data_IF_220983619517
#
_entry.id   IF_220983619517
#
_cell.length_a   1.000
_cell.length_b   1.000
_cell.length_c   1.000
_cell.angle_alpha   90.00
_cell.angle_beta   90.00
_cell.angle_gamma   90.00
#
_symmetry.space_group_name_H-M   'P 1'
#
loop_
_entity.id
_entity.type
_entity.pdbx_description
1 polymer ?
#
# COMPACT_ATOMS: atom_id res chain seq x y z
N UNK A 1 39.92 -0.15 -37.52
CA UNK A 1 40.36 -0.55 -35.67
C UNK A 1 39.87 1.15 -35.57
N UNK A 2 38.85 1.41 -35.09
CA UNK A 2 38.55 3.13 -33.87
C UNK A 2 38.38 2.41 -32.90
N UNK A 3 38.75 3.47 -32.35
CA UNK A 3 38.71 3.98 -30.62
C UNK A 3 37.51 3.83 -30.29
N UNK A 4 37.26 3.75 -28.68
CA UNK A 4 36.00 3.58 -28.48
C UNK A 4 35.82 4.45 -27.71
N UNK A 5 34.63 5.13 -27.02
CA UNK A 5 34.68 6.44 -26.34
C UNK A 5 35.11 6.44 -24.66
N UNK A 6 36.03 7.46 -24.59
CA UNK A 6 35.94 8.14 -23.42
C UNK A 6 34.55 9.06 -23.30
N UNK A 7 34.34 8.67 -21.38
CA UNK A 7 33.66 9.60 -20.89
C UNK A 7 34.00 11.49 -20.95
N UNK A 8 33.23 12.12 -21.35
CA UNK A 8 33.91 13.50 -21.50
C UNK A 8 33.21 14.57 -20.36
N UNK A 9 32.41 13.56 -19.78
CA UNK A 9 31.62 14.62 -18.44
C UNK A 9 31.25 13.60 -17.47
N UNK A 10 31.11 14.34 -16.06
CA UNK A 10 30.55 13.76 -15.16
C UNK A 10 28.79 13.22 -15.47
N UNK A 11 28.35 14.07 -16.43
CA UNK A 11 26.84 13.53 -16.52
C UNK A 11 26.42 12.55 -17.55
N UNK A 12 27.62 11.67 -17.95
CA UNK A 12 27.47 9.96 -18.31
C UNK A 12 27.57 9.26 -17.18
N UNK A 13 27.71 9.69 -16.29
CA UNK A 13 27.84 8.71 -15.06
C UNK A 13 26.73 8.65 -14.28
N UNK A 14 25.74 7.14 -14.71
CA UNK A 14 24.64 7.54 -13.34
C UNK A 14 24.87 7.02 -12.30
N UNK A 15 24.14 8.40 -11.36
CA UNK A 15 24.11 8.68 -9.72
C UNK A 15 25.50 8.88 -9.12
N UNK A 16 25.90 8.24 -8.11
CA UNK A 16 27.19 8.85 -7.52
C UNK A 16 28.66 8.40 -7.66
N UNK A 17 28.56 8.17 -9.04
CA UNK A 17 29.71 7.53 -10.13
C UNK A 17 30.46 9.17 -11.17
N UNK A 18 31.37 8.83 -10.99
CA UNK A 18 32.57 10.17 -11.08
C UNK A 18 33.88 9.52 -12.85
N UNK A 19 33.91 10.59 -13.59
CA UNK A 19 34.77 10.06 -14.93
C UNK A 19 36.03 9.66 -14.09
N UNK A 20 36.90 8.44 -14.75
CA UNK A 20 37.88 8.19 -14.61
C UNK A 20 39.21 9.44 -15.11
N UNK A 21 39.43 9.63 -14.05
CA UNK A 21 40.38 10.98 -14.35
C UNK A 21 40.71 11.94 -13.53
N UNK A 22 40.44 13.57 -13.60
CA UNK A 22 40.90 14.64 -12.77
C UNK A 22 39.92 14.28 -11.26
N UNK A 23 38.87 13.51 -11.31
CA UNK A 23 38.28 13.68 -9.85
C UNK A 23 37.87 12.58 -9.49
N UNK A 24 38.05 11.25 -9.47
CA UNK A 24 38.39 10.15 -8.66
C UNK A 24 39.77 10.09 -7.11
N UNK A 25 40.15 11.07 -7.33
CA UNK A 25 41.35 11.37 -6.46
C UNK A 25 42.45 10.59 -6.20
N UNK A 26 44.10 11.14 -6.49
CA UNK A 26 44.99 10.25 -6.31
C UNK A 26 45.22 8.71 -5.40
N UNK A 27 44.60 7.80 -6.04
CA UNK A 27 44.95 6.70 -5.59
C UNK A 27 44.04 5.69 -5.90
N UNK A 28 42.55 5.68 -6.21
CA UNK A 28 41.46 5.25 -7.17
C UNK A 28 41.74 4.40 -8.24
N UNK A 29 41.96 3.14 -8.51
CA UNK A 29 42.41 2.05 -9.62
C UNK A 29 40.54 2.14 -10.14
N UNK A 30 40.78 2.27 -11.48
CA UNK A 30 39.42 2.03 -12.15
C UNK A 30 39.30 0.26 -12.10
N UNK A 31 38.56 -0.02 -12.12
CA UNK A 31 38.61 -1.61 -12.33
C UNK A 31 38.09 -2.02 -14.09
N UNK A 32 39.51 -2.58 -14.20
CA UNK A 32 39.52 -2.98 -15.75
C UNK A 32 38.00 -3.50 -16.62
N UNK A 33 37.87 -1.92 -17.29
CA UNK A 33 36.71 -1.78 -18.66
C UNK A 33 35.65 -1.20 -18.58
N UNK A 34 35.95 0.07 -17.40
CA UNK A 34 34.83 0.90 -16.98
C UNK A 34 35.21 2.04 -16.99
N UNK A 35 34.43 3.11 -17.21
CA UNK A 35 35.20 4.84 -17.09
C UNK A 35 34.63 5.65 -16.37
N UNK A 36 33.77 4.82 -15.21
CA UNK A 36 33.24 5.32 -14.07
C UNK A 36 34.11 4.88 -12.79
N UNK A 37 33.76 6.05 -11.84
CA UNK A 37 34.43 5.27 -10.44
C UNK A 37 33.72 5.75 -9.62
N UNK A 38 33.28 5.22 -8.38
CA UNK A 38 32.94 5.71 -7.03
C UNK A 38 33.79 6.11 -6.12
N UNK A 39 33.53 7.53 -5.93
CA UNK A 39 34.18 8.52 -5.08
C UNK A 39 34.16 7.72 -3.72
N UNK A 40 35.30 7.43 -2.57
CA UNK A 40 34.89 7.33 -1.26
C UNK A 40 34.31 8.29 -0.97
N UNK A 41 33.11 7.97 0.06
CA UNK A 41 32.30 8.64 0.77
C UNK A 41 33.28 8.70 2.45
N UNK A 42 33.77 9.84 2.40
CA UNK A 42 34.69 9.50 4.23
C UNK A 42 33.20 10.07 5.32
N UNK A 43 32.78 8.48 5.27
CA UNK A 43 32.00 8.13 6.72
C UNK A 43 33.00 7.10 7.08
N UNK A 44 33.30 6.94 8.13
CA UNK A 44 33.62 6.24 9.20
C UNK A 44 32.40 6.05 10.14
N UNK A 45 32.01 4.45 9.84
CA UNK A 45 30.85 3.87 10.08
C UNK A 45 31.27 2.60 10.36
N UNK A 46 32.19 2.06 11.43
CA UNK A 46 32.28 1.38 11.80
C UNK A 46 31.47 0.25 12.70
N UNK A 47 30.79 -0.85 12.31
CA UNK A 47 29.73 -1.17 12.72
C UNK A 47 30.15 -1.32 14.55
N UNK A 48 28.33 -1.25 15.27
CA UNK A 48 28.61 -1.64 16.32
C UNK A 48 27.97 -3.47 16.75
N UNK A 49 29.28 -4.10 17.35
CA UNK A 49 29.31 -4.75 18.00
C UNK A 49 30.69 -5.15 18.25
N UNK A 50 31.13 -5.11 19.64
CA UNK A 50 32.22 -5.68 20.53
C UNK A 50 32.32 -4.95 21.91
N UNK A 51 31.34 -5.61 22.78
CA UNK A 51 31.55 -5.05 23.91
C UNK A 51 32.36 -6.41 24.66
N UNK A 52 33.67 -5.79 25.12
CA UNK A 52 34.29 -5.86 25.69
C UNK A 52 35.96 -5.49 25.61
N UNK A 53 36.69 -4.67 26.42
CA UNK A 53 38.13 -4.63 26.73
C UNK A 53 38.60 -5.31 27.39
N UNK A 54 39.91 -6.17 27.07
CA UNK A 54 40.33 -7.22 27.63
C UNK A 54 41.38 -6.30 28.62
N UNK A 55 41.53 -6.78 30.02
CA UNK A 55 42.40 -5.74 30.34
C UNK A 55 44.02 -5.78 30.56
N UNK A 56 44.42 -6.73 29.51
CA UNK A 56 45.87 -6.69 29.53
C UNK A 56 46.47 -7.17 27.43
N UNK A 57 46.07 -6.31 26.72
CA UNK A 57 46.15 -6.67 25.78
C UNK A 57 47.22 -5.49 25.22
N UNK A 58 48.83 -5.29 25.31
CA UNK A 58 49.85 -4.45 25.02
C UNK A 58 49.77 -4.25 23.42
N UNK A 59 49.00 -3.58 23.13
CA UNK A 59 48.97 -2.81 22.08
C UNK A 59 48.59 -1.37 21.96
N UNK A 60 48.99 -0.59 21.22
CA UNK A 60 48.62 0.69 21.51
C UNK A 60 46.93 0.86 21.06
N UNK A 61 45.99 1.74 22.05
CA UNK A 61 44.55 1.92 21.21
C UNK A 61 45.10 2.97 19.80
N UNK A 62 44.52 2.54 18.98
CA UNK A 62 44.23 3.38 17.43
C UNK A 62 43.55 4.64 17.47
N UNK A 63 42.98 5.44 18.71
CA UNK A 63 42.76 6.49 19.38
C UNK A 63 42.86 7.59 19.55
N UNK A 64 44.13 7.56 19.99
CA UNK A 64 45.23 8.67 20.16
C UNK A 64 46.70 8.97 19.62
N UNK A 65 47.09 10.19 19.10
CA UNK A 65 48.36 10.75 18.36
C UNK A 65 48.94 11.33 19.47
N UNK A 66 50.42 11.06 20.02
CA UNK A 66 50.66 11.76 21.41
C UNK A 66 50.62 13.15 21.16
N UNK A 67 50.77 13.58 19.87
CA UNK A 67 51.03 15.43 19.65
C UNK A 67 50.32 16.22 19.58
N UNK A 68 48.80 15.38 19.03
CA UNK A 68 47.71 16.33 18.61
C UNK A 68 46.56 16.30 19.07
N UNK A 69 46.31 15.22 20.14
CA UNK A 69 44.95 14.77 20.42
C UNK A 69 44.79 15.48 21.75
N UNK A 70 45.91 15.50 22.60
CA UNK A 70 45.62 15.87 24.23
C UNK A 70 46.36 17.13 24.44
N UNK A 71 45.55 18.07 25.06
CA UNK A 71 46.34 19.48 25.60
C UNK A 71 46.90 19.89 26.87
N UNK A 72 48.10 20.88 26.55
CA UNK A 72 49.10 20.77 27.99
C UNK A 72 49.44 19.76 28.63
N UNK A 73 49.42 19.47 29.89
CA UNK A 73 50.38 18.51 30.44
C UNK A 73 49.44 17.13 30.31
N UNK A 74 48.99 16.68 29.31
CA UNK A 74 48.21 15.51 29.22
C UNK A 74 48.71 14.39 28.48
N UNK A 75 48.26 13.28 28.75
CA UNK A 75 48.80 12.27 28.50
C UNK A 75 47.84 10.81 27.44
N UNK A 76 48.00 10.51 26.74
CA UNK A 76 46.97 9.84 25.71
C UNK A 76 47.56 7.82 26.58
N UNK A 77 46.06 7.55 27.14
CA UNK A 77 45.64 6.15 28.07
C UNK A 77 46.40 4.98 27.16
N UNK A 78 47.96 4.77 27.47
CA UNK A 78 48.82 3.64 26.76
C UNK A 78 49.54 2.96 27.61
N UNK A 79 49.88 3.81 29.09
CA UNK A 79 50.33 3.16 29.79
C UNK A 79 50.10 4.20 31.29
N UNK A 80 49.27 3.44 32.03
CA UNK A 80 48.85 3.89 33.22
C UNK A 80 48.59 4.85 34.10
N UNK A 81 47.80 5.60 33.91
CA UNK A 81 47.79 7.40 34.18
C UNK A 81 48.03 7.39 35.56
N UNK A 82 49.06 8.11 35.92
CA UNK A 82 49.89 8.45 37.05
C UNK A 82 49.31 8.91 38.37
N UNK A 83 49.03 8.38 39.50
CA UNK A 83 48.28 9.18 40.79
C UNK A 83 46.62 8.89 41.21
N UNK A 84 45.80 10.35 40.59
CA UNK A 84 44.97 10.51 41.52
C UNK A 84 43.86 10.88 39.93
N UNK A 85 44.64 10.53 38.85
CA UNK A 85 44.17 10.99 37.39
C UNK A 85 42.92 9.86 36.48
N UNK A 86 41.64 10.10 36.15
CA UNK A 86 41.01 8.78 35.57
C UNK A 86 41.20 9.06 34.28
N UNK A 87 40.96 7.94 32.98
CA UNK A 87 41.06 7.76 31.48
C UNK A 87 39.62 8.31 31.42
N UNK A 88 39.36 9.51 30.34
CA UNK A 88 37.92 9.59 29.83
C UNK A 88 37.63 9.34 28.22
N UNK A 89 36.34 8.74 28.93
CA UNK A 89 35.82 7.59 28.23
C UNK A 89 35.57 8.00 26.43
N UNK A 90 35.75 9.54 26.63
CA UNK A 90 35.20 10.29 25.62
C UNK A 90 36.43 10.61 24.40
N UNK A 91 37.83 10.92 25.17
CA UNK A 91 38.39 11.50 24.81
C UNK A 91 40.10 10.72 24.46
N UNK A 92 40.15 9.49 25.22
CA UNK A 92 41.38 8.90 25.49
C UNK A 92 42.97 9.44 26.24
N UNK A 93 42.47 10.79 26.53
CA UNK A 93 43.36 11.59 27.56
C UNK A 93 42.99 11.08 29.16
N UNK A 94 44.52 11.32 30.15
CA UNK A 94 44.32 11.14 31.47
C UNK A 94 43.84 12.37 31.78
N UNK A 95 43.04 12.89 32.88
CA UNK A 95 42.51 14.16 33.21
C UNK A 95 42.30 13.96 34.91
N UNK A 96 43.06 14.95 35.78
CA UNK A 96 43.05 14.85 37.11
C UNK A 96 41.04 14.63 37.86
N UNK A 97 41.27 13.82 38.35
CA UNK A 97 39.59 13.47 38.82
C UNK A 97 39.50 15.31 39.79
N UNK A 98 38.81 16.08 39.49
CA UNK A 98 38.57 17.26 40.73
C UNK A 98 37.28 16.37 41.95
N UNK A 99 38.12 15.44 42.56
CA UNK A 99 37.08 15.16 44.44
C UNK A 99 37.02 16.76 44.67
N UNK A 100 35.99 17.16 44.99
CA UNK A 100 35.46 18.35 46.17
C UNK A 100 34.08 18.63 45.59
N UNK A 101 33.20 18.20 44.51
CA UNK A 101 32.02 18.53 44.37
C UNK A 101 31.32 18.32 45.46
N UNK A 102 30.39 19.09 46.52
CA UNK A 102 29.17 18.69 47.45
C UNK A 102 28.24 17.98 47.35
N UNK A 103 28.22 17.06 47.45
CA UNK A 103 26.58 16.00 46.93
C UNK A 103 25.50 17.29 46.25
N UNK A 104 24.57 16.68 45.43
CA UNK A 104 24.18 17.17 45.22
C UNK A 104 22.79 17.46 45.85
N UNK A 105 22.05 19.09 46.15
CA UNK A 105 20.71 18.75 47.03
C UNK A 105 19.93 18.02 46.87
N UNK A 106 19.36 17.50 47.79
CA UNK A 106 18.27 16.01 48.12
C UNK A 106 17.49 16.68 47.00
N UNK A 107 17.07 15.37 45.76
CA UNK A 107 16.44 15.88 44.84
C UNK A 107 14.67 16.06 45.56
N UNK A 108 14.10 17.12 45.34
CA UNK A 108 12.51 17.36 45.19
C UNK A 108 12.11 16.37 44.36
N UNK A 109 11.04 15.71 44.40
CA UNK A 109 10.26 14.65 43.39
C UNK A 109 9.68 16.08 42.72
N UNK A 110 9.93 16.00 41.30
CA UNK A 110 9.11 16.18 40.71
C UNK A 110 7.82 16.44 40.57
N UNK A 111 7.49 17.33 39.97
CA UNK A 111 5.99 17.33 39.92
C UNK A 111 5.20 16.65 38.73
N UNK A 112 4.53 15.86 38.92
CA UNK A 112 4.40 14.63 37.80
C UNK A 112 4.32 15.51 36.26
N UNK A 113 4.60 15.00 35.55
CA UNK A 113 4.28 15.34 34.09
C UNK A 113 2.92 16.21 33.81
N UNK A 114 2.25 17.26 33.53
CA UNK A 114 1.00 17.77 33.26
C UNK A 114 0.61 16.67 32.26
N UNK A 115 -0.96 16.27 32.34
CA UNK A 115 -1.59 15.33 32.11
C UNK A 115 -1.18 15.94 29.84
N UNK A 116 -1.10 14.70 29.19
CA UNK A 116 -0.65 14.80 27.61
C UNK A 116 -2.08 15.84 27.63
N UNK A 117 -1.65 16.77 26.97
CA UNK A 117 -2.77 17.65 25.91
C UNK A 117 -3.61 16.59 25.17
N UNK A 118 -4.67 16.84 24.91
CA UNK A 118 -5.44 15.85 24.30
C UNK A 118 -5.40 16.78 22.89
N UNK A 119 -5.18 15.66 21.87
CA UNK A 119 -5.34 16.55 20.53
C UNK A 119 -6.48 17.00 20.12
N UNK A 120 -6.16 18.20 18.97
CA UNK A 120 -7.25 18.75 18.76
C UNK A 120 -7.88 18.73 17.09
N UNK A 121 -8.91 18.55 16.36
CA UNK A 121 -9.11 18.76 15.27
C UNK A 121 -8.72 19.64 14.25
N UNK A 122 -8.59 19.91 13.07
CA UNK A 122 -8.71 20.58 12.21
C UNK A 122 -10.00 21.68 11.66
N UNK A 123 -10.84 20.99 12.60
CA UNK A 123 -12.60 21.91 12.02
C UNK A 123 -13.32 20.52 11.41
N UNK A 124 -14.43 21.12 11.14
CA UNK A 124 -15.75 20.13 10.55
C UNK A 124 -16.49 21.01 9.18
N UNK A 125 -16.75 19.82 8.80
CA UNK A 125 -17.17 20.65 7.75
C UNK A 125 -18.42 19.81 7.06
N UNK A 126 -19.54 20.11 6.85
CA UNK A 126 -20.88 19.57 6.93
C UNK A 126 -20.56 18.99 5.49
N UNK A 127 -21.00 17.30 5.10
CA UNK A 127 -20.77 16.77 3.75
C UNK A 127 -21.51 15.58 3.74
N UNK A 128 -22.46 14.89 2.46
CA UNK A 128 -22.94 13.71 3.03
C UNK A 128 -24.33 14.10 3.24
N UNK A 129 -24.87 12.68 2.73
CA UNK A 129 -26.24 12.84 3.17
C UNK A 129 -27.08 12.93 4.17
N UNK A 130 -26.44 12.70 5.29
CA UNK A 130 -26.75 11.82 6.78
C UNK A 130 -26.64 13.10 7.99
N UNK A 131 -26.54 14.18 7.63
CA UNK A 131 -25.94 15.31 8.68
C UNK A 131 -24.65 15.44 8.82
N UNK A 132 -23.76 14.23 8.84
CA UNK A 132 -22.23 14.34 9.46
C UNK A 132 -21.98 15.34 8.14
N UNK A 133 -20.54 15.11 8.13
CA UNK A 133 -19.89 15.82 7.69
C UNK A 133 -18.07 15.42 7.65
N UNK A 134 -17.11 15.90 7.11
CA UNK A 134 -15.38 15.78 7.10
C UNK A 134 -15.22 16.22 7.90
N UNK A 135 -13.85 15.89 9.34
CA UNK A 135 -13.27 16.37 10.44
C UNK A 135 -11.61 16.11 9.88
N UNK A 136 -11.23 17.59 10.18
CA UNK A 136 -9.67 17.15 9.72
C UNK A 136 -8.74 17.86 10.31
N UNK A 137 -7.25 17.06 9.51
CA UNK A 137 -6.14 17.57 10.26
C UNK A 137 -5.64 18.84 10.62
N UNK A 138 -5.29 19.52 11.64
CA UNK A 138 -4.78 20.36 11.63
C UNK A 138 -3.65 20.97 10.96
N UNK A 139 -3.25 20.12 10.45
CA UNK A 139 -2.08 20.65 8.98
C UNK A 139 -2.36 21.00 7.97
N UNK A 140 -1.91 21.74 6.96
CA UNK A 140 -2.34 22.78 6.17
C UNK A 140 -2.83 24.33 6.61
N UNK A 141 -2.82 25.09 5.35
CA UNK A 141 -3.45 26.89 5.85
C UNK A 141 -4.34 27.48 5.27
N UNK A 142 -5.37 26.05 4.85
CA UNK A 142 -6.63 26.66 3.88
C UNK A 142 -7.72 26.24 4.15
N UNK A 143 -8.55 26.58 4.29
CA UNK A 143 -9.72 26.35 4.49
C UNK A 143 -10.16 24.70 3.82
N UNK A 144 -10.57 24.15 4.58
CA UNK A 144 -11.59 22.95 3.73
C UNK A 144 -12.76 24.20 3.40
N UNK A 145 -13.50 24.22 2.57
CA UNK A 145 -15.10 24.74 2.62
C UNK A 145 -16.03 23.58 1.73
N UNK A 146 -17.11 23.77 3.21
CA UNK A 146 -18.31 23.51 2.43
C UNK A 146 -19.02 24.76 1.68
N UNK A 147 -19.64 24.01 0.56
CA UNK A 147 -21.27 25.18 0.16
C UNK A 147 -22.25 23.71 -0.58
N UNK A 148 -23.06 24.15 0.33
CA UNK A 148 -24.57 23.67 -0.21
C UNK A 148 -24.24 21.72 0.68
N UNK A 149 -23.64 21.32 -0.32
CA UNK A 149 -23.44 19.72 -0.20
C UNK A 149 -21.93 19.29 -1.27
N UNK A 150 -21.18 20.13 -1.18
CA UNK A 150 -19.45 19.69 -1.56
C UNK A 150 -18.91 20.54 -0.73
N UNK A 151 -17.62 19.56 -0.67
CA UNK A 151 -16.60 19.78 -0.11
C UNK A 151 -15.43 19.94 -1.03
N UNK A 152 -14.89 20.72 -0.70
CA UNK A 152 -13.62 21.43 -1.72
C UNK A 152 -12.48 21.72 -0.77
N UNK A 153 -11.36 20.68 -0.93
CA UNK A 153 -10.07 20.62 -0.43
C UNK A 153 -8.95 21.17 -1.06
N UNK A 154 -7.47 21.94 -0.45
CA UNK A 154 -6.80 22.95 -0.77
C UNK A 154 -5.63 22.62 -0.66
N UNK A 155 -4.57 23.17 -1.18
CA UNK A 155 -3.24 22.79 0.00
C UNK A 155 -3.02 21.22 0.03
N UNK A 156 -2.61 21.29 1.38
CA UNK A 156 -2.40 19.66 1.92
C UNK A 156 -3.20 19.23 2.82
N UNK A 157 -3.96 18.78 2.30
CA UNK A 157 -5.09 18.47 3.21
C UNK A 157 -5.72 16.95 3.25
N UNK A 158 -6.20 16.43 4.37
CA UNK A 158 -6.86 15.02 4.71
C UNK A 158 -7.66 15.46 5.81
N UNK A 159 -8.71 14.84 5.79
CA UNK A 159 -10.47 14.37 6.02
C UNK A 159 -10.99 13.59 6.11
N UNK A 160 -11.80 13.10 7.22
CA UNK A 160 -12.47 11.73 7.29
C UNK A 160 -13.99 12.01 7.53
N UNK A 161 -15.03 11.09 6.79
CA UNK A 161 -16.08 11.20 7.36
C UNK A 161 -16.39 10.64 8.69
N UNK A 162 -16.92 11.33 9.62
CA UNK A 162 -18.00 11.70 10.78
C UNK A 162 -18.87 12.29 10.92
N UNK A 163 -19.70 11.56 12.22
CA UNK A 163 -21.30 11.59 12.53
C UNK A 163 -21.81 13.09 12.69
N UNK A 164 -20.20 13.87 13.65
CA UNK A 164 -20.72 14.69 14.15
C UNK A 164 -19.45 16.01 14.14
N UNK A 165 -19.68 17.21 14.25
CA UNK A 165 -18.03 17.94 14.72
C UNK A 165 -18.54 17.38 16.12
N UNK A 166 -15.98 17.55 16.43
CA UNK A 166 -15.94 17.34 17.73
C UNK A 166 -14.68 18.53 17.49
N UNK A 167 -14.43 19.26 18.99
CA UNK A 167 -12.86 19.78 18.52
C UNK A 167 -11.52 18.74 19.14
N UNK A 168 -12.06 17.61 19.92
CA UNK A 168 -11.09 16.52 20.14
C UNK A 168 -11.00 15.52 19.50
N UNK A 169 -10.11 15.29 19.20
CA UNK A 169 -9.75 14.24 18.21
C UNK A 169 -10.73 12.54 19.20
N UNK A 170 -10.63 12.66 20.57
CA UNK A 170 -11.15 11.61 21.28
C UNK A 170 -12.77 11.51 21.62
N UNK A 171 -13.44 12.91 21.22
CA UNK A 171 -14.77 12.98 21.17
C UNK A 171 -15.41 12.34 19.75
N UNK A 172 -14.14 12.17 18.65
CA UNK A 172 -15.03 12.09 16.98
C UNK A 172 -15.13 10.42 17.03
N UNK A 173 -16.96 10.66 16.17
CA UNK A 173 -17.21 9.14 15.87
C UNK A 173 -16.85 9.09 14.24
N UNK A 174 -16.28 8.46 14.08
CA UNK A 174 -16.19 7.90 12.36
C UNK A 174 -18.00 7.32 11.72
N UNK A 175 -18.32 8.34 10.09
CA UNK A 175 -18.98 7.55 10.01
C UNK A 175 -18.78 6.38 9.35
N UNK A 176 -18.65 5.25 9.94
CA UNK A 176 -18.19 3.81 9.21
C UNK A 176 -19.56 3.32 8.60
N UNK A 177 -19.01 3.39 7.06
CA UNK A 177 -19.80 2.67 6.22
C UNK A 177 -19.36 1.23 5.80
N UNK A 178 -20.60 0.69 6.40
CA UNK A 178 -20.80 -0.78 6.00
C UNK A 178 -21.42 -0.93 4.34
N UNK A 179 -20.42 -1.39 3.71
CA UNK A 179 -20.63 -0.92 2.33
C UNK A 179 -21.05 -2.12 1.64
N UNK A 180 -20.85 -3.63 1.82
CA UNK A 180 -21.37 -4.74 1.61
C UNK A 180 -23.04 -4.83 0.56
N UNK A 181 -23.39 -5.25 -0.68
CA UNK A 181 -24.65 -4.83 -1.21
C UNK A 181 -25.02 -3.46 -1.59
N UNK A 182 -23.61 -2.65 -1.56
CA UNK A 182 -24.15 -1.27 -1.60
C UNK A 182 -23.20 -0.46 -2.94
N UNK A 183 -23.27 0.64 -3.59
CA UNK A 183 -22.74 1.39 -4.45
C UNK A 183 -22.48 2.63 -3.63
N UNK A 184 -21.11 2.71 -3.73
CA UNK A 184 -20.94 4.92 -3.32
C UNK A 184 -20.77 5.58 -4.17
N UNK A 185 -21.31 6.73 -4.09
CA UNK A 185 -20.96 7.45 -5.43
C UNK A 185 -20.72 8.82 -5.12
N UNK A 186 -20.06 9.31 -6.03
CA UNK A 186 -19.55 10.66 -5.62
C UNK A 186 -19.16 11.33 -6.51
N UNK A 187 -19.21 13.19 -7.25
CA UNK A 187 -18.95 13.39 -8.03
C UNK A 187 -17.31 14.20 -7.58
N UNK A 188 -16.55 14.06 -8.66
CA UNK A 188 -14.89 14.32 -8.51
C UNK A 188 -15.31 16.18 -9.87
N UNK A 189 -14.51 16.84 -8.81
CA UNK A 189 -13.92 17.65 -10.34
C UNK A 189 -12.55 17.49 -9.64
N UNK A 190 -11.65 17.67 -10.30
CA UNK A 190 -9.88 17.98 -10.16
C UNK A 190 -9.30 18.49 -10.87
N UNK A 191 -10.31 19.61 -12.11
CA UNK A 191 -9.78 20.47 -12.97
C UNK A 191 -8.96 21.32 -12.43
N UNK A 192 -8.60 21.52 -11.42
CA UNK A 192 -7.08 22.61 -10.86
C UNK A 192 -6.68 21.39 -9.70
N UNK A 193 -6.20 20.03 -10.07
CA UNK A 193 -5.21 19.63 -9.53
C UNK A 193 -4.21 19.32 -10.68
N UNK A 194 -3.07 20.04 -10.68
CA UNK A 194 -2.35 19.79 -11.52
C UNK A 194 -1.37 18.66 -11.60
N UNK A 195 -0.24 18.28 -12.37
CA UNK A 195 0.51 17.09 -12.28
C UNK A 195 1.51 17.11 -11.16
N UNK A 196 1.75 16.17 -10.34
CA UNK A 196 2.44 16.10 -9.16
C UNK A 196 1.86 16.05 -7.95
N UNK A 197 0.61 16.38 -7.84
CA UNK A 197 -0.52 16.50 -7.02
C UNK A 197 -1.14 15.11 -7.13
N UNK A 198 -1.65 14.83 -6.25
CA UNK A 198 -2.59 13.73 -6.10
C UNK A 198 -4.17 14.17 -5.07
N UNK A 199 -5.29 14.22 -5.49
CA UNK A 199 -6.30 14.23 -4.69
C UNK A 199 -7.08 12.90 -4.82
N UNK A 200 -7.07 12.02 -3.72
CA UNK A 200 -7.25 10.85 -3.07
C UNK A 200 -8.71 10.85 -3.00
N UNK A 201 -9.22 10.03 -2.71
CA UNK A 201 -10.83 9.14 -2.17
C UNK A 201 -10.74 8.03 -1.83
N UNK A 202 -10.74 7.29 -0.62
CA UNK A 202 -9.99 6.02 -0.67
C UNK A 202 -11.03 5.67 1.11
N UNK A 203 -10.38 4.02 1.00
CA UNK A 203 -11.83 3.49 2.50
C UNK A 203 -10.67 2.59 3.30
N UNK A 204 -10.85 3.31 4.34
CA UNK A 204 -9.69 2.75 5.30
C UNK A 204 -10.43 1.98 6.51
N UNK A 205 -9.87 1.02 6.61
CA UNK A 205 -10.17 -0.04 7.71
C UNK A 205 -9.40 0.29 9.15
N UNK A 206 -9.76 1.98 9.41
CA UNK A 206 -8.85 2.45 10.71
C UNK A 206 -9.37 2.32 12.12
N UNK A 207 -8.69 2.69 13.24
CA UNK A 207 -9.56 2.50 15.02
C UNK A 207 -10.13 3.54 14.63
N UNK A 208 -10.83 3.56 16.03
CA UNK A 208 -11.42 5.04 16.23
C UNK A 208 -10.25 5.78 16.90
N UNK A 209 -10.54 7.31 16.46
CA UNK A 209 -9.80 8.30 17.63
C UNK A 209 -9.91 8.47 18.52
N UNK A 210 -8.55 8.66 19.25
CA UNK A 210 -8.35 8.83 20.35
C UNK A 210 -7.83 10.44 21.00
N UNK A 211 -7.46 10.40 22.08
CA UNK A 211 -6.77 11.37 22.72
C UNK A 211 -4.95 12.07 21.98
N UNK A 212 -4.69 11.50 21.43
CA UNK A 212 -3.31 11.14 20.65
C UNK A 212 -3.65 11.54 19.34
N UNK A 213 -5.14 11.76 18.55
CA UNK A 213 -5.48 11.60 17.36
C UNK A 213 -6.28 11.19 16.32
N UNK A 214 -6.19 10.99 15.00
CA UNK A 214 -6.82 10.62 14.65
C UNK A 214 -7.15 8.96 14.28
N UNK A 215 -6.23 8.25 14.91
CA UNK A 215 -6.25 7.14 14.55
C UNK A 215 -5.81 6.29 12.89
N UNK A 216 -5.13 7.45 12.52
CA UNK A 216 -5.33 7.57 11.10
C UNK A 216 -3.80 6.28 11.07
N UNK A 217 -4.90 5.07 9.96
CA UNK A 217 -3.78 4.32 9.46
C UNK A 217 -4.11 3.98 7.48
N UNK A 218 -2.81 3.56 6.71
CA UNK A 218 -3.20 2.90 5.36
C UNK A 218 -2.08 2.00 5.62
N UNK A 219 -1.76 1.58 4.40
CA UNK A 219 -1.29 0.24 4.06
C UNK A 219 0.34 0.98 3.70
N UNK A 220 0.32 2.02 3.84
CA UNK A 220 1.75 2.56 3.90
C UNK A 220 2.39 2.69 5.56
N UNK A 221 1.60 2.85 5.89
CA UNK A 221 1.81 2.90 7.74
C UNK A 221 2.64 2.37 8.15
N UNK A 222 3.77 3.05 9.05
CA UNK A 222 4.44 1.66 9.81
C UNK A 222 3.62 0.12 10.52
N UNK A 223 4.52 -0.51 10.35
CA UNK A 223 3.39 -2.13 10.52
C UNK A 223 2.63 -2.14 11.89
N UNK A 224 2.93 -1.12 12.92
CA UNK A 224 1.44 -0.98 13.95
C UNK A 224 0.40 -0.28 13.74
N UNK A 225 0.64 0.14 12.91
CA UNK A 225 -0.49 0.86 12.19
C UNK A 225 -1.16 1.15 11.17
N UNK A 226 -0.96 -0.25 10.45
CA UNK A 226 -0.67 -0.41 8.97
C UNK A 226 -2.39 -0.71 8.90
N UNK A 227 -3.05 -0.80 7.91
CA UNK A 227 -4.72 -0.80 7.76
C UNK A 227 -5.05 -1.36 6.32
N UNK A 228 -6.21 -2.39 6.11
CA UNK A 228 -6.92 -2.01 4.41
C UNK A 228 -7.00 -1.48 4.69
N UNK A 229 -6.76 -0.58 2.75
CA UNK A 229 -7.04 0.22 1.89
C UNK A 229 -7.85 0.02 0.72
N UNK A 230 -8.37 0.90 0.74
CA UNK A 230 -8.99 0.48 -0.74
C UNK A 230 -8.98 1.96 -1.51
N UNK A 231 -8.34 2.68 -2.43
CA UNK A 231 -8.49 3.48 -3.37
C UNK A 231 -9.15 3.51 -4.41
N UNK A 232 -10.11 4.12 -3.89
CA UNK A 232 -11.33 4.52 -5.19
C UNK A 232 -11.02 5.53 -6.33
N UNK A 233 -9.79 6.61 -5.90
CA UNK A 233 -9.62 7.52 -6.55
C UNK A 233 -7.99 8.08 -6.24
N UNK A 234 -7.44 8.04 -7.10
CA UNK A 234 -5.62 8.85 -6.99
C UNK A 234 -5.76 9.40 -8.29
N UNK A 235 -5.81 10.51 -8.22
CA UNK A 235 -5.63 11.31 -9.45
C UNK A 235 -5.03 13.03 -9.62
N UNK A 236 -5.42 13.41 -10.69
CA UNK A 236 -4.59 14.96 -11.27
C UNK A 236 -5.38 14.80 -12.48
N UNK A 237 -5.12 16.22 -13.03
CA UNK A 237 -5.90 16.28 -14.25
C UNK A 237 -5.43 15.27 -15.33
N UNK A 238 -3.90 14.97 -14.98
CA UNK A 238 -2.81 14.00 -16.29
C UNK A 238 -3.37 12.59 -15.98
N UNK A 239 -3.43 12.22 -15.01
CA UNK A 239 -3.42 10.65 -14.40
C UNK A 239 -4.86 10.21 -13.57
N UNK A 240 -4.59 9.07 -13.27
CA UNK A 240 -6.00 8.28 -12.06
C UNK A 240 -5.13 7.35 -12.12
N UNK A 241 -5.53 6.59 -10.57
CA UNK A 241 -5.03 5.51 -10.32
C UNK A 241 -6.11 4.97 -9.62
N UNK A 242 -6.68 3.91 -9.36
CA UNK A 242 -7.26 3.14 -8.32
C UNK A 242 -6.54 1.56 -8.30
N UNK A 243 -6.65 1.37 -6.58
CA UNK A 243 -5.77 0.86 -6.05
C UNK A 243 -6.69 -0.31 -5.04
N UNK A 244 -6.08 -1.81 -4.65
CA UNK A 244 -6.51 -2.20 -3.79
C UNK A 244 -5.41 -2.79 -2.66
N UNK A 245 -5.52 -2.65 -1.71
CA UNK A 245 -4.22 -2.50 -0.79
C UNK A 245 -4.86 -3.47 0.70
N UNK A 246 -4.19 -5.12 0.76
CA UNK A 246 -4.79 -5.63 1.97
C UNK A 246 -3.75 -6.55 2.43
N UNK A 247 -2.11 -6.21 2.58
CA UNK A 247 -0.94 -6.43 3.32
C UNK A 247 0.43 -6.03 2.72
N UNK A 248 0.51 -6.06 4.01
CA UNK A 248 2.51 -5.11 3.63
C UNK A 248 2.83 -6.17 2.82
N UNK A 249 4.27 -5.84 1.85
CA UNK A 249 4.76 -6.75 1.14
C UNK A 249 4.98 -5.38 -0.23
N UNK A 250 6.05 -5.82 -1.28
CA UNK A 250 6.01 -5.02 -2.96
C UNK A 250 6.47 -5.73 -3.38
N UNK A 251 6.67 -5.47 -4.82
CA UNK A 251 6.67 -6.14 -6.65
C UNK A 251 5.00 -6.64 -6.50
N UNK A 252 5.34 -7.12 -7.59
CA UNK A 252 4.17 -7.64 -8.69
C UNK A 252 4.50 -9.01 -7.98
N UNK A 253 4.14 -9.53 -6.70
CA UNK A 253 3.99 -10.74 -6.26
C UNK A 253 2.94 -11.90 -6.13
N UNK A 254 1.50 -11.13 -7.03
CA UNK A 254 0.51 -12.22 -6.89
C UNK A 254 -0.53 -11.30 -5.96
N UNK A 255 -0.13 -10.74 -4.79
CA UNK A 255 -0.63 -10.70 -3.49
C UNK A 255 -1.15 -9.00 -3.82
N UNK A 256 -2.05 -8.66 -3.16
CA UNK A 256 -2.86 -6.83 -3.24
C UNK A 256 -1.94 -5.94 -1.74
N UNK A 257 -0.75 -6.16 -1.78
CA UNK A 257 0.79 -5.28 -1.28
C UNK A 257 0.47 -4.07 -0.89
N UNK A 258 1.46 -3.52 -0.70
CA UNK A 258 1.95 -2.02 -0.60
C UNK A 258 2.31 -1.27 -2.20
N UNK A 259 2.35 -2.17 -3.47
CA UNK A 259 2.01 -2.13 -4.79
C UNK A 259 0.53 -1.86 -5.48
N UNK A 260 -0.02 -2.73 -4.56
CA UNK A 260 -1.57 -2.76 -4.58
C UNK A 260 -1.96 -3.26 -6.10
N UNK A 261 -3.51 -3.94 -5.70
CA UNK A 261 -4.32 -4.68 -7.01
C UNK A 261 -4.18 -3.25 -7.62
N UNK A 262 -3.70 -2.69 -8.72
CA UNK A 262 -3.46 -1.15 -9.14
C UNK A 262 -4.17 -1.01 -10.21
N UNK A 263 -4.93 -0.34 -10.99
CA UNK A 263 -4.59 0.18 -12.50
C UNK A 263 -4.40 1.51 -12.26
N UNK A 264 -4.02 1.94 -13.73
CA UNK A 264 -3.48 3.57 -14.03
C UNK A 264 -4.13 3.83 -14.83
N UNK A 265 -4.73 5.15 -15.37
CA UNK A 265 -5.15 5.80 -16.39
C UNK A 265 -4.63 6.99 -16.60
N UNK A 266 -4.84 7.12 -18.19
CA UNK A 266 -4.02 8.65 -18.64
C UNK A 266 -2.65 8.38 -19.23
N UNK A 267 -1.60 8.42 -18.25
CA UNK A 267 -0.07 8.66 -18.32
C UNK A 267 0.08 7.24 -18.87
N UNK A 268 -0.15 6.41 -18.56
CA UNK A 268 0.09 4.56 -18.05
C UNK A 268 -0.93 3.92 -20.04
N UNK A 269 -1.97 4.76 -20.25
CA UNK A 269 -2.73 4.84 -21.69
C UNK A 269 -2.26 5.72 -22.82
N UNK A 270 -1.47 6.84 -22.66
CA UNK A 270 -1.39 7.36 -23.70
C UNK A 270 -2.31 8.59 -23.70
N UNK A 271 -3.26 8.64 -22.00
CA UNK A 271 -4.03 9.90 -22.16
C UNK A 271 -5.80 9.46 -23.05
N UNK A 272 -5.83 7.65 -23.62
CA UNK A 272 -7.01 7.63 -24.18
C UNK A 272 -8.03 7.59 -23.26
N UNK A 273 -8.13 7.15 -22.17
CA UNK A 273 -9.10 6.67 -21.09
C UNK A 273 -9.26 7.91 -20.22
N UNK A 274 -8.19 8.39 -20.04
CA UNK A 274 -8.45 9.76 -18.94
C UNK A 274 -7.27 10.83 -19.09
N UNK A 275 -7.90 12.00 -19.01
CA UNK A 275 -6.81 13.41 -18.94
C UNK A 275 -7.67 14.52 -19.29
N UNK A 276 -6.72 15.48 -19.51
CA UNK A 276 -7.55 16.73 -20.43
C UNK A 276 -8.44 16.44 -21.80
N UNK A 277 -9.36 16.75 -22.11
CA UNK A 277 -9.78 16.07 -23.42
C UNK A 277 -10.22 14.91 -23.77
N UNK A 278 -9.81 14.22 -22.75
CA UNK A 278 -9.82 12.59 -23.00
C UNK A 278 -11.40 12.35 -23.61
N UNK A 279 -11.61 11.18 -24.54
CA UNK A 279 -12.74 11.13 -25.51
C UNK A 279 -13.51 10.20 -24.00
N UNK A 280 -12.65 9.43 -23.10
CA UNK A 280 -13.83 8.99 -22.16
C UNK A 280 -14.14 9.32 -20.68
N UNK A 281 -12.99 9.88 -20.21
CA UNK A 281 -13.31 10.94 -19.09
C UNK A 281 -12.30 11.96 -19.14
N UNK A 282 -12.87 13.09 -19.43
CA UNK A 282 -11.96 14.19 -19.51
C UNK A 282 -12.32 15.28 -18.02
N UNK A 283 -10.75 15.01 -17.37
CA UNK A 283 -10.55 15.09 -16.29
C UNK A 283 -10.57 16.88 -16.11
N UNK A 284 -10.92 17.93 -17.32
CA UNK A 284 -10.84 19.13 -17.23
C UNK A 284 -12.53 19.76 -16.82
N UNK A 285 -13.17 18.57 -16.79
CA UNK A 285 -14.50 18.46 -16.42
C UNK A 285 -15.18 17.50 -14.71
N UNK A 286 -15.77 18.02 -13.97
CA UNK A 286 -16.33 16.89 -13.27
C UNK A 286 -17.30 15.56 -13.94
N UNK A 287 -16.98 14.52 -13.47
CA UNK A 287 -17.43 12.60 -13.56
C UNK A 287 -17.51 12.55 -12.14
N UNK A 288 -18.48 11.48 -12.69
CA UNK A 288 -18.84 10.95 -10.96
C UNK A 288 -18.36 9.34 -10.91
N UNK A 289 -17.72 9.21 -9.80
CA UNK A 289 -17.18 8.16 -9.26
C UNK A 289 -17.83 6.63 -8.65
N UNK A 290 -18.23 6.13 -9.06
CA UNK A 290 -18.97 4.62 -8.68
C UNK A 290 -18.24 3.88 -8.09
N UNK A 291 -18.37 3.27 -6.38
CA UNK A 291 -17.73 2.12 -5.94
C UNK A 291 -18.83 1.15 -5.78
N UNK A 292 -18.93 -0.11 -6.33
CA UNK A 292 -19.94 -1.11 -6.05
C UNK A 292 -19.14 -2.48 -5.40
N UNK A 293 -20.00 -2.75 -4.41
CA UNK A 293 -18.96 -3.83 -3.51
C UNK A 293 -20.55 -4.64 -3.44
N UNK A 294 -20.15 -5.88 -3.64
CA UNK A 294 -20.91 -7.06 -3.75
C UNK A 294 -20.99 -7.85 -2.32
N UNK A 295 -22.00 -8.56 -2.12
CA UNK A 295 -21.93 -9.44 -1.23
C UNK A 295 -20.36 -10.59 -0.92
N UNK A 296 -19.55 -10.26 -1.14
CA UNK A 296 -18.83 -11.55 -1.40
C UNK A 296 -17.41 -10.52 -1.15
N UNK A 297 -17.76 -9.36 -1.50
CA UNK A 297 -16.03 -8.52 -0.92
C UNK A 297 -15.46 -8.40 -2.31
N UNK A 298 -16.33 -8.45 -3.47
CA UNK A 298 -15.91 -8.00 -4.72
C UNK A 298 -16.22 -6.61 -4.94
N UNK A 299 -15.33 -5.63 -5.23
CA UNK A 299 -15.16 -4.44 -5.79
C UNK A 299 -15.11 -4.63 -7.52
N UNK A 300 -16.01 -3.33 -7.63
CA UNK A 300 -15.72 -2.82 -9.11
C UNK A 300 -15.80 -1.40 -8.93
N UNK A 301 -15.05 -0.61 -9.40
CA UNK A 301 -15.03 1.11 -9.66
C UNK A 301 -15.55 1.55 -11.20
N UNK A 302 -16.60 2.67 -10.92
CA UNK A 302 -16.74 3.05 -12.89
C UNK A 302 -16.55 4.41 -12.75
N UNK A 303 -16.13 5.45 -13.78
CA UNK A 303 -16.24 6.37 -13.84
C UNK A 303 -17.35 6.84 -15.23
N UNK A 304 -18.29 8.25 -14.44
CA UNK A 304 -19.08 8.37 -15.45
C UNK A 304 -19.50 9.77 -15.47
N UNK A 305 -19.14 10.06 -17.10
CA UNK A 305 -19.27 11.32 -17.62
C UNK A 305 -19.83 11.33 -18.55
N UNK A 306 -20.80 12.46 -19.10
CA UNK A 306 -22.30 12.55 -19.81
C UNK A 306 -22.72 11.39 -20.16
N UNK A 307 -23.15 10.76 -19.14
CA UNK A 307 -24.19 9.39 -19.12
C UNK A 307 -23.19 8.17 -19.45
N UNK A 308 -22.35 8.28 -20.03
CA UNK A 308 -21.49 6.60 -20.27
C UNK A 308 -20.74 6.35 -19.16
N UNK A 309 -21.03 5.34 -18.88
CA UNK A 309 -20.35 4.81 -17.87
C UNK A 309 -19.29 3.65 -18.32
N UNK A 310 -18.13 3.58 -17.43
CA UNK A 310 -16.83 2.59 -18.11
C UNK A 310 -16.09 2.54 -16.42
N UNK A 311 -16.19 1.03 -17.10
CA UNK A 311 -15.36 0.40 -15.81
C UNK A 311 -13.99 0.64 -15.61
N UNK A 312 -13.28 1.19 -14.83
CA UNK A 312 -11.86 1.46 -14.48
C UNK A 312 -11.14 0.44 -14.18
N UNK A 313 -11.94 -0.65 -12.97
CA UNK A 313 -10.87 -1.14 -11.75
C UNK A 313 -12.19 -2.48 -11.93
N UNK A 314 -11.68 -3.86 -11.73
CA UNK A 314 -12.37 -4.46 -11.47
C UNK A 314 -11.80 -6.18 -10.73
N UNK A 315 -12.05 -6.15 -9.92
CA UNK A 315 -11.46 -7.89 -8.90
C UNK A 315 -11.07 -8.78 -9.82
N UNK A 316 -11.95 -8.71 -11.15
CA UNK A 316 -11.82 -10.23 -12.39
C UNK A 316 -10.69 -9.94 -12.90
N UNK A 317 -10.32 -8.97 -13.19
CA UNK A 317 -8.79 -8.36 -13.95
C UNK A 317 -7.82 -7.13 -13.31
N UNK A 318 -7.72 -6.95 -12.41
CA UNK A 318 -7.10 -5.61 -11.53
C UNK A 318 -6.36 -6.48 -10.59
N UNK A 319 -5.77 -7.37 -10.40
CA UNK A 319 -4.90 -8.39 -9.54
C UNK A 319 -3.09 -7.82 -9.54
N UNK A 320 -2.70 -8.25 -8.76
CA UNK A 320 -0.86 -7.54 -8.93
C UNK A 320 -0.31 -8.80 -9.58
N UNK A 321 0.44 -8.88 -10.58
CA UNK A 321 0.35 -7.92 -11.76
C UNK A 321 -0.89 -7.91 -12.36
N UNK A 322 -1.68 -6.75 -13.09
CA UNK A 322 -2.57 -6.94 -14.02
C UNK A 322 -2.41 -7.29 -15.47
N UNK A 323 -3.11 -8.08 -16.28
CA UNK A 323 -5.05 -9.12 -15.83
C UNK A 323 -4.62 -10.04 -15.33
N UNK A 324 -4.88 -10.26 -14.11
CA UNK A 324 -5.36 -11.08 -12.99
C UNK A 324 -6.20 -10.79 -12.11
N UNK A 325 -6.89 -11.77 -11.86
CA UNK A 325 -8.14 -11.97 -10.92
C UNK A 325 -6.91 -11.24 -9.16
N UNK A 326 -8.27 -10.61 -8.65
CA UNK A 326 -7.90 -10.19 -7.15
C UNK A 326 -8.02 -11.74 -6.35
N UNK A 327 -6.82 -12.34 -5.51
CA UNK A 327 -6.49 -13.22 -4.65
C UNK A 327 -8.01 -13.47 -3.85
N UNK A 328 -7.93 -14.68 -3.53
CA UNK A 328 -9.23 -15.44 -2.68
C UNK A 328 -9.11 -14.25 -1.09
N UNK A 329 -8.16 -14.17 -1.07
CA UNK A 329 -7.56 -14.09 0.91
C UNK A 329 -7.81 -12.53 0.56
N UNK A 330 -7.57 -11.63 -0.57
CA UNK A 330 -7.29 -10.51 -0.02
C UNK A 330 -9.34 -9.95 -0.27
N UNK A 331 -10.20 -10.77 -1.40
CA UNK A 331 -11.17 -10.35 -1.18
C UNK A 331 -11.96 -10.66 0.08
N UNK A 332 -11.64 -11.68 0.77
CA UNK A 332 -12.34 -12.53 1.68
C UNK A 332 -11.72 -11.03 3.20
N UNK A 333 -10.69 -10.59 3.24
CA UNK A 333 -10.42 -9.49 4.00
C UNK A 333 -11.08 -8.28 3.69
N UNK A 334 -11.05 -7.77 2.38
CA UNK A 334 -12.39 -6.75 1.82
C UNK A 334 -13.79 -6.82 2.52
N UNK A 335 -14.39 -8.22 2.00
CA UNK A 335 -15.88 -8.35 2.92
C UNK A 335 -16.05 -8.02 3.92
N UNK A 336 -14.52 -8.81 4.98
CA UNK A 336 -14.89 -8.24 6.31
C UNK A 336 -14.77 -7.03 6.71
N UNK A 337 -13.74 -6.25 6.34
CA UNK A 337 -13.28 -4.69 6.15
C UNK A 337 -14.73 -4.07 5.89
N UNK A 338 -15.46 -4.28 4.83
CA UNK A 338 -16.70 -3.64 4.42
C UNK A 338 -17.91 -3.83 5.67
N UNK A 339 -18.40 -5.22 5.81
CA UNK A 339 -18.64 -5.57 7.18
C UNK A 339 -18.96 -4.88 8.16
N UNK A 340 -17.83 -4.73 8.67
CA UNK A 340 -17.68 -4.09 9.96
C UNK A 340 -17.48 -2.59 9.87
N UNK A 341 -17.09 -2.19 8.50
CA UNK A 341 -17.28 -1.06 8.09
C UNK A 341 -16.06 0.22 8.63
N UNK A 342 -15.59 0.75 7.11
CA UNK A 342 -14.30 1.59 6.96
C UNK A 342 -14.85 2.59 6.80
N UNK A 343 -13.75 3.52 7.00
CA UNK A 343 -13.86 5.66 6.90
C UNK A 343 -13.49 5.77 5.96
N UNK A 344 -14.20 6.88 4.99
CA UNK A 344 -14.06 7.29 4.35
C UNK A 344 -13.32 8.50 4.21
N UNK A 345 -11.97 8.48 3.53
CA UNK A 345 -11.17 9.74 3.39
C UNK A 345 -10.75 10.29 2.41
N UNK A 346 -10.54 11.76 2.41
CA UNK A 346 -10.20 13.00 1.29
C UNK A 346 -9.25 13.12 1.35
N UNK A 347 -8.61 13.73 0.35
CA UNK A 347 -6.94 13.72 0.75
C UNK A 347 -6.67 14.96 -0.59
N UNK A 348 -5.84 15.89 -0.44
CA UNK A 348 -4.85 16.31 -1.04
C UNK A 348 -3.36 16.71 -1.04
N UNK A 349 -2.81 16.46 -1.69
CA UNK A 349 -1.28 16.29 -1.29
C UNK A 349 -0.05 16.40 -2.50
N UNK A 350 0.93 16.40 -2.37
CA UNK A 350 1.91 16.40 -3.56
C UNK A 350 3.41 15.91 -2.79
N UNK A 351 4.05 15.07 -3.59
CA UNK A 351 4.78 14.02 -3.38
C UNK A 351 6.31 14.89 -3.26
N UNK A 352 7.42 15.20 -2.04
CA UNK A 352 8.91 15.01 -2.18
C UNK A 352 9.32 14.21 -3.16
N UNK A 353 9.99 14.51 -3.91
CA UNK A 353 11.33 13.60 -4.64
C UNK A 353 10.69 13.54 -5.91
N UNK A 354 10.07 11.77 -6.79
CA UNK A 354 9.69 11.48 -7.63
C UNK A 354 8.95 12.27 -8.71
N UNK A 355 7.75 13.53 -8.04
CA UNK A 355 6.70 14.29 -8.22
C UNK A 355 5.70 13.75 -8.11
N UNK A 356 5.29 12.31 -7.67
CA UNK A 356 4.16 11.33 -8.05
C UNK A 356 4.31 11.26 -9.53
N UNK A 357 5.89 10.82 -10.09
CA UNK A 357 6.00 10.17 -11.41
C UNK A 357 5.08 8.70 -11.69
N UNK A 358 5.01 7.60 -9.55
CA UNK A 358 4.38 6.31 -9.98
C UNK A 358 2.85 7.06 -10.47
N UNK A 359 2.20 8.16 -10.29
CA UNK A 359 0.81 7.70 -10.91
C UNK A 359 0.75 8.57 -12.34
N UNK A 360 1.31 9.89 -12.55
CA UNK A 360 1.50 10.51 -13.60
C UNK A 360 2.87 10.24 -14.80
N UNK A 361 3.49 9.84 -14.33
CA UNK A 361 4.86 9.83 -15.43
C UNK A 361 5.70 10.83 -15.30
N UNK A 362 5.33 11.61 -14.38
CA UNK A 362 6.40 13.25 -14.61
C UNK A 362 5.35 14.43 -15.60
N UNK A 363 5.47 15.67 -15.05
CA UNK A 363 5.00 16.57 -15.73
C UNK A 363 5.96 17.12 -17.23
N UNK A 364 5.20 18.05 -17.77
CA UNK A 364 5.36 18.71 -18.78
C UNK A 364 4.65 19.50 -19.24
N UNK A 365 4.92 20.46 -20.50
CA UNK A 365 4.62 21.96 -21.18
C UNK A 365 3.13 21.70 -21.16
N UNK A 366 2.40 20.59 -21.35
CA UNK A 366 0.91 20.26 -21.65
C UNK A 366 0.30 20.01 -20.07
N UNK A 367 1.13 19.49 -19.09
CA UNK A 367 0.62 19.28 -17.67
C UNK A 367 2.01 19.71 -17.00
N UNK A 368 1.81 21.18 -16.56
CA UNK A 368 2.59 22.06 -15.80
C UNK A 368 2.44 21.38 -14.40
N UNK A 369 3.73 21.20 -13.66
CA UNK A 369 3.54 20.97 -12.15
C UNK A 369 2.81 21.86 -11.24
N UNK A 370 1.92 21.31 -10.34
CA UNK A 370 1.19 21.85 -9.47
C UNK A 370 1.76 22.75 -8.27
N UNK A 371 0.96 23.97 -8.47
CA UNK A 371 1.33 24.55 -7.76
C UNK A 371 0.76 24.11 -5.89
N UNK A 372 1.03 23.16 -5.13
CA UNK A 372 0.37 22.67 -3.78
C UNK A 372 -0.79 24.01 -3.54
N UNK A 373 -0.19 25.00 -3.45
CA UNK A 373 -1.13 25.59 -2.62
C UNK A 373 -2.32 26.48 -3.34
N UNK A 374 -2.77 26.71 -4.75
CA UNK A 374 -3.46 26.56 -5.74
C UNK A 374 -4.21 25.36 -6.49
N UNK A 375 -3.93 24.69 -5.75
CA UNK A 375 -4.40 22.91 -5.86
C UNK A 375 -5.97 22.68 -5.40
N UNK A 376 -6.93 22.58 -6.03
CA UNK A 376 -8.08 22.56 -5.74
C UNK A 376 -8.81 21.09 -5.84
N UNK A 377 -9.53 19.99 -5.42
CA UNK A 377 -9.98 19.37 -5.38
C UNK A 377 -12.15 19.62 -4.93
N UNK A 378 -12.65 19.31 -5.65
CA UNK A 378 -14.12 19.38 -5.25
C UNK A 378 -14.59 17.75 -5.40
N UNK A 379 -15.22 17.11 -4.07
CA UNK A 379 -16.18 16.26 -4.02
C UNK A 379 -17.38 16.48 -4.27
N UNK A 380 -17.94 16.11 -4.16
CA UNK A 380 -19.96 16.36 -4.34
C UNK A 380 -21.02 15.29 -4.56
N UNK A 381 -21.87 15.42 -4.12
CA UNK A 381 -23.32 14.15 -3.92
C UNK A 381 -22.75 12.98 -3.38
N UNK A 382 -22.11 13.04 -2.56
CA UNK A 382 -21.50 11.97 -1.93
C UNK A 382 -23.20 11.24 -1.59
N UNK A 383 -23.13 9.87 -1.79
CA UNK A 383 -24.11 8.96 -1.64
C UNK A 383 -23.85 7.76 -1.50
N UNK A 384 -24.71 6.68 -0.62
CA UNK A 384 -24.10 5.20 -0.23
C UNK A 384 -25.79 4.74 -0.63
N UNK A 385 -26.00 3.80 -1.55
CA UNK A 385 -27.23 3.73 -1.89
C UNK A 385 -27.15 1.66 -2.31
N UNK A 386 -28.08 1.31 -1.63
CA UNK A 386 -28.04 0.01 -2.03
C UNK A 386 -28.27 -0.61 -3.17
N UNK A 387 -27.37 -1.68 -4.02
CA UNK A 387 -27.55 -2.34 -5.30
C UNK A 387 -28.77 -2.50 -5.11
N UNK A 388 -29.79 -1.93 -5.84
CA UNK A 388 -30.99 -2.90 -6.68
C UNK A 388 -30.17 -3.58 -6.88
N UNK A 389 -30.92 -5.20 -6.43
CA UNK A 389 -30.64 -6.21 -7.12
C UNK A 389 -31.26 -6.14 -8.20
N UNK A 390 -30.84 -5.98 -9.93
CA UNK A 390 -31.42 -5.89 -10.35
C UNK A 390 -32.31 -7.61 -10.74
N UNK A 391 -33.40 -7.11 -11.04
CA UNK A 391 -34.49 -8.31 -11.32
C UNK A 391 -33.59 -9.43 -12.75
N UNK A 392 -32.86 -9.93 -12.41
CA UNK A 392 -32.30 -10.64 -13.10
C UNK A 392 -33.40 -10.91 -15.06
N UNK A 393 -32.72 -10.39 -16.05
CA UNK A 393 -33.04 -10.29 -17.05
C UNK A 393 -34.03 -11.50 -16.96
N UNK A 394 -35.45 -11.50 -17.90
CA UNK A 394 -35.88 -12.55 -17.53
C UNK A 394 -35.16 -13.46 -18.38
N UNK A 395 -34.67 -15.07 -17.64
CA UNK A 395 -34.11 -16.04 -18.44
C UNK A 395 -35.12 -16.30 -19.81
N UNK A 396 -34.20 -15.79 -21.01
CA UNK A 396 -35.18 -16.34 -22.21
C UNK A 396 -35.81 -17.39 -22.13
N UNK A 397 -37.32 -17.55 -22.00
CA UNK A 397 -38.11 -18.63 -21.70
C UNK A 397 -37.74 -19.72 -22.96
N UNK A 398 -36.49 -20.38 -22.86
CA UNK A 398 -36.61 -21.49 -23.61
C UNK A 398 -37.80 -21.80 -23.97
N UNK A 399 -37.69 -22.18 -25.34
CA UNK A 399 -38.56 -22.88 -26.30
C UNK A 399 -39.66 -24.12 -25.77
N UNK A 400 -40.67 -24.25 -25.87
CA UNK A 400 -41.31 -25.02 -25.21
C UNK A 400 -41.24 -27.12 -25.21
N UNK A 401 -39.51 -27.04 -26.18
CA UNK A 401 -39.09 -28.16 -26.67
C UNK A 401 -38.25 -28.89 -24.95
N UNK A 402 -37.64 -28.32 -24.27
CA UNK A 402 -37.41 -28.63 -23.14
C UNK A 402 -38.40 -29.10 -22.20
N UNK A 403 -39.33 -28.79 -22.07
CA UNK A 403 -40.53 -29.28 -21.31
C UNK A 403 -41.06 -30.50 -21.83
N UNK A 404 -40.82 -31.06 -22.93
CA UNK A 404 -41.28 -32.15 -23.51
C UNK A 404 -39.89 -33.17 -23.26
N UNK A 405 -38.65 -32.99 -23.14
CA UNK A 405 -37.59 -33.71 -22.53
C UNK A 405 -37.73 -34.16 -21.39
N UNK A 406 -38.07 -33.39 -20.27
CA UNK A 406 -38.31 -33.50 -18.73
C UNK A 406 -39.31 -34.65 -18.35
N UNK A 407 -40.98 -34.20 -19.27
CA UNK A 407 -41.70 -34.80 -18.80
C UNK A 407 -41.48 -36.31 -19.49
N UNK A 408 -40.84 -36.55 -20.70
CA UNK A 408 -40.76 -37.92 -21.05
C UNK A 408 -39.65 -38.69 -20.53
N UNK A 409 -39.04 -38.03 -19.80
CA UNK A 409 -37.47 -38.79 -18.83
C UNK A 409 -38.34 -39.10 -17.43
N UNK A 410 -39.20 -38.00 -17.06
CA UNK A 410 -39.91 -39.05 -15.68
C UNK A 410 -41.11 -39.59 -16.27
N UNK A 411 -41.49 -40.14 -17.66
CA UNK A 411 -42.95 -41.13 -17.62
C UNK A 411 -41.37 -42.10 -18.00
N UNK A 412 -40.31 -42.15 -18.51
CA UNK A 412 -39.64 -43.36 -18.21
C UNK A 412 -39.11 -43.90 -17.14
N UNK A 413 -39.17 -42.89 -16.11
CA UNK A 413 -38.31 -43.53 -14.74
C UNK A 413 -39.86 -44.28 -14.62
N UNK A 414 -40.85 -43.70 -14.08
CA UNK A 414 -42.43 -44.10 -13.69
C UNK A 414 -42.48 -45.63 -14.22
N UNK A 415 -42.07 -45.56 -15.72
CA UNK A 415 -42.65 -46.79 -16.37
C UNK A 415 -41.46 -48.33 -15.90
N UNK A 416 -40.36 -47.63 -15.81
CA UNK A 416 -39.16 -48.71 -15.01
C UNK A 416 -39.19 -49.03 -13.72
N UNK A 417 -39.78 -48.10 -12.87
CA UNK A 417 -40.17 -48.35 -11.50
C UNK A 417 -41.54 -49.11 -10.91
N UNK A 418 -41.92 -48.89 -12.13
CA UNK A 418 -43.50 -49.64 -12.25
C UNK A 418 -43.41 -51.55 -12.59
N UNK A 419 -41.87 -51.52 -13.63
CA UNK A 419 -42.01 -52.71 -14.22
C UNK A 419 -41.50 -53.49 -12.99
N UNK A 420 -40.44 -52.90 -11.79
CA UNK A 420 -39.58 -53.67 -11.02
C UNK A 420 -40.38 -54.29 -9.58
N UNK A 421 -42.03 -53.33 -9.77
CA UNK A 421 -43.05 -53.97 -8.69
C UNK A 421 -44.00 -55.13 -9.32
N UNK A 422 -43.48 -55.25 -10.39
CA UNK A 422 -44.74 -56.49 -11.16
C UNK A 422 -43.75 -58.26 -10.74
N UNK A 423 -42.50 -58.36 -10.69
CA UNK A 423 -41.98 -59.41 -10.31
C UNK A 423 -41.77 -60.06 -9.49
N UNK A 424 -41.92 -59.60 -8.15
CA UNK A 424 -41.78 -59.88 -6.76
C UNK A 424 -42.98 -60.79 -5.92
N UNK A 425 -43.87 -61.67 -6.46
CA UNK A 425 -44.91 -62.38 -6.21
C UNK A 425 -45.03 -63.77 -7.34
N UNK A 426 -44.14 -64.87 -6.82
CA UNK A 426 -44.87 -65.77 -6.73
C UNK A 426 -43.14 -67.12 -6.32
N UNK A 427 -43.50 -68.00 -5.03
CA UNK A 427 -43.00 -68.82 -4.90
C UNK A 427 -41.66 -68.46 -3.62
N UNK A 428 -42.19 -68.31 -2.11
CA UNK A 428 -41.27 -69.00 -1.19
C UNK A 428 -41.94 -70.29 -1.19
N UNK A 429 -41.43 -71.51 -1.29
CA UNK A 429 -41.02 -72.53 -0.32
C UNK A 429 -40.05 -73.17 -1.10
N UNK A 430 -39.54 -74.20 0.09
CA UNK A 430 -38.17 -75.24 0.10
C UNK A 430 -36.83 -75.16 -0.24
N UNK A 431 -36.31 -75.60 0.95
CA UNK A 431 -35.38 -76.69 1.17
C UNK A 431 -34.05 -76.15 0.67
N UNK A 432 -33.32 -76.42 1.98
CA UNK A 432 -31.59 -77.13 2.16
C UNK A 432 -30.35 -76.48 1.46
N UNK A 433 -29.52 -76.80 2.68
CA UNK A 433 -28.42 -77.08 2.45
C UNK A 433 -27.30 -76.80 1.81
N UNK A 434 -25.77 -76.43 2.04
CA UNK A 434 -24.59 -77.02 1.64
C UNK A 434 -24.04 -76.25 1.74
N UNK A 435 -22.70 -75.89 2.52
CA UNK A 435 -21.32 -76.15 2.27
C UNK A 435 -20.33 -75.53 1.26
N UNK A 436 -19.25 -74.84 1.76
CA UNK A 436 -17.79 -74.23 0.83
C UNK A 436 -17.50 -73.50 0.72
N UNK A 437 -16.64 -72.39 0.59
CA UNK A 437 -15.51 -71.70 -0.14
C UNK A 437 -14.92 -73.05 -0.98
N UNK A 438 -13.69 -72.46 -1.76
CA UNK A 438 -13.11 -70.41 -1.94
C UNK A 438 -12.71 -70.41 -3.52
N UNK A 439 -12.37 -69.52 -4.01
CA UNK A 439 -11.58 -69.09 -4.72
C UNK A 439 -11.68 -67.85 -5.16
N UNK A 440 -10.32 -66.92 -5.18
CA UNK A 440 -10.27 -65.69 -5.97
C UNK A 440 -9.14 -65.77 -7.30
N UNK A 441 -9.72 -65.22 -8.43
CA UNK A 441 -8.60 -64.66 -8.96
C UNK A 441 -8.34 -63.60 -9.25
N UNK A 442 -7.42 -62.09 -9.46
CA UNK A 442 -6.90 -61.07 -10.10
C UNK A 442 -7.35 -61.44 -11.33
N UNK A 443 -6.94 -60.25 -11.98
CA UNK A 443 -6.26 -59.85 -13.11
C UNK A 443 -5.67 -58.20 -13.13
N UNK A 444 -4.86 -58.06 -13.76
CA UNK A 444 -3.51 -57.24 -14.31
C UNK A 444 -3.98 -55.90 -14.64
N UNK A 445 -2.82 -54.94 -13.90
CA UNK A 445 -2.73 -53.42 -14.44
C UNK A 445 -1.41 -53.45 -15.52
N UNK A 446 -1.71 -52.33 -16.01
CA UNK A 446 -0.70 -52.38 -17.05
C UNK A 446 -1.28 -50.89 -18.10
N UNK A 447 -0.16 -50.15 -17.53
CA UNK A 447 -0.34 -48.43 -17.91
C UNK A 447 1.17 -47.86 -18.10
N UNK A 448 1.36 -47.79 -19.19
CA UNK A 448 3.31 -47.55 -19.17
C UNK A 448 3.75 -45.67 -18.75
N UNK A 449 5.05 -45.43 -18.74
CA UNK A 449 5.61 -44.30 -18.38
C UNK A 449 5.99 -43.87 -19.46
N UNK A 450 5.82 -42.38 -19.17
CA UNK A 450 6.19 -41.43 -20.55
C UNK A 450 6.87 -40.35 -19.50
N UNK A 451 8.32 -40.06 -19.90
CA UNK A 451 9.53 -39.43 -19.38
C UNK A 451 9.37 -38.07 -20.01
N UNK A 452 9.17 -37.04 -20.18
CA UNK A 452 10.01 -35.75 -20.56
C UNK A 452 10.31 -34.50 -20.05
N UNK A 453 11.82 -34.58 -20.75
CA UNK A 453 12.34 -33.26 -20.19
C UNK A 453 12.46 -32.12 -19.57
N UNK A 454 13.30 -31.77 -17.96
CA UNK A 454 12.86 -30.37 -17.97
C UNK A 454 14.21 -29.95 -18.21
N UNK A 455 13.99 -28.19 -18.97
CA UNK A 455 14.91 -27.97 -19.98
C UNK A 455 14.84 -26.28 -18.67
N UNK A 456 16.23 -26.10 -18.33
CA UNK A 456 16.36 -24.95 -17.23
C UNK A 456 16.29 -23.57 -18.12
N UNK A 457 15.81 -22.32 -18.07
CA UNK A 457 16.03 -20.97 -18.18
C UNK A 457 16.11 -19.94 -17.34
N UNK A 458 16.98 -18.90 -17.28
CA UNK A 458 18.38 -18.58 -16.23
C UNK A 458 17.32 -17.49 -15.55
N UNK A 459 18.29 -17.52 -14.40
CA UNK A 459 18.01 -16.82 -13.40
C UNK A 459 17.75 -14.71 -13.86
N UNK A 460 17.42 -13.97 -14.30
CA UNK A 460 17.57 -12.40 -14.21
C UNK A 460 17.46 -11.91 -12.78
N UNK A 461 18.56 -11.46 -12.97
CA UNK A 461 18.95 -10.28 -11.95
C UNK A 461 18.25 -9.23 -11.73
N UNK A 462 17.76 -8.74 -10.61
CA UNK A 462 16.89 -7.52 -10.31
C UNK A 462 18.15 -6.02 -9.49
N UNK A 463 17.74 -5.15 -10.10
CA UNK A 463 18.13 -4.21 -9.40
C UNK A 463 17.81 -3.65 -7.66
N UNK A 464 18.15 -3.79 -6.84
CA UNK A 464 17.75 -2.93 -5.67
C UNK A 464 17.65 -1.82 -5.58
N UNK A 465 16.34 -0.84 -5.66
CA UNK A 465 16.67 0.44 -4.92
C UNK A 465 15.00 0.39 -3.92
N UNK A 466 15.34 0.77 -2.89
CA UNK A 466 15.48 2.54 -1.50
C UNK A 466 13.68 2.53 -1.39
N UNK A 467 13.57 1.98 -0.06
CA UNK A 467 12.01 2.58 0.45
C UNK A 467 12.43 3.67 0.62
N UNK A 468 11.19 5.03 0.62
CA UNK A 468 10.89 5.80 0.86
C UNK A 468 10.04 6.03 2.21
N UNK A 469 10.33 6.76 2.99
CA UNK A 469 10.17 7.19 4.30
C UNK A 469 9.24 8.55 3.84
N UNK A 470 8.17 8.12 4.77
CA UNK A 470 7.28 9.49 4.69
C UNK A 470 7.54 10.38 6.46
N UNK A 471 8.49 11.22 6.23
CA UNK A 471 8.47 11.86 7.76
C UNK A 471 7.40 12.74 7.43
N UNK A 472 6.96 13.08 8.63
CA UNK A 472 5.69 13.88 9.31
C UNK A 472 6.36 14.95 9.83
N UNK A 473 6.31 16.26 9.24
CA UNK A 473 6.54 17.34 10.21
C UNK A 473 4.99 18.14 10.58
#
# INVERSE_FOLDING_TARGET
MQPLPFCDSDEDCFGDKWCCGENCGGNVACPSGTDCCVAPRTLTACPAHYHRCDANATHPSPFCDADADCAGDSHCCGELCAGNEACSLGYGCCVVALSDAPPPPPVHPSPPPPPPVAARTGGFVPFGARGGGMVFERYGRTAAQAEESSLTLRGNRRGYLALAPAELWGDIAYDRLRLLGKTLRVTIDVSRVGCGCNAALYLVSMPAADDEGSGYCDIQSAPARRCLEVDLFEGNVKAAGVALHTQAGEAADGTCNQWGCAVRLGAADGGCKYGRGAPNVDSARPFELEGQFDLEGRIEVWMVQDGVRRRVWSAEDSGNPAPAAVPDEARQSVEQALADGVVLVASLWAAKGDGMAWLDGGCNEAYPHCVREDAAVKFSNLAAQTVALHPSEPVPQGRNEDRLFVLVSIAAMLAFLGWFRSEDRKDADGMLTGVRRPGSPSPRKNIGKSKRALGAYDKVTTPKETAISMDVD
#
